data_IF_125728974106
#
_entry.id   IF_125728974106
#
_cell.length_a   1.000
_cell.length_b   1.000
_cell.length_c   1.000
_cell.angle_alpha   90.00
_cell.angle_beta   90.00
_cell.angle_gamma   90.00
#
_symmetry.space_group_name_H-M   'P 1'
#
loop_
_entity.id
_entity.type
_entity.pdbx_description
1 polymer ?
#
# COMPACT_ATOMS: atom_id res chain seq x y z
N UNK A 1 13.21 5.01 -2.48
CA UNK A 1 12.99 5.27 -3.78
C UNK A 1 14.52 5.21 -4.54
N UNK A 2 15.04 6.26 -4.12
CA UNK A 2 16.27 6.29 -4.37
C UNK A 2 17.21 5.32 -3.61
N UNK A 3 16.84 4.79 -2.10
CA UNK A 3 17.84 3.45 -1.74
C UNK A 3 17.26 2.08 -2.93
N UNK A 4 16.28 2.12 -3.24
CA UNK A 4 16.15 1.19 -3.96
C UNK A 4 16.98 0.83 -5.16
N UNK A 5 17.20 1.99 -5.88
CA UNK A 5 17.82 2.36 -7.04
C UNK A 5 19.42 2.11 -6.62
N UNK A 6 19.88 2.39 -5.40
CA UNK A 6 21.07 2.23 -4.70
C UNK A 6 21.72 0.41 -4.54
N UNK A 7 20.71 -0.24 -4.56
CA UNK A 7 20.46 -1.42 -4.54
C UNK A 7 20.81 -1.61 -2.81
N UNK A 8 19.80 -1.10 -2.33
CA UNK A 8 19.49 -0.80 -0.92
C UNK A 8 18.24 -1.01 0.12
N UNK A 9 17.55 -2.33 -0.53
CA UNK A 9 16.44 -2.83 -0.42
C UNK A 9 15.80 -2.74 0.51
N UNK A 10 16.60 -2.89 2.17
CA UNK A 10 16.64 -3.44 3.88
C UNK A 10 15.85 -1.64 3.74
N UNK A 11 16.69 -0.63 3.60
CA UNK A 11 16.38 0.84 4.30
C UNK A 11 15.14 1.23 3.40
N UNK A 12 14.91 0.68 1.93
CA UNK A 12 13.70 1.00 1.43
C UNK A 12 12.78 0.49 2.02
N UNK A 13 12.39 -0.31 2.16
CA UNK A 13 11.40 -1.45 2.60
C UNK A 13 11.31 -0.73 4.11
N UNK A 14 12.22 -0.69 5.19
CA UNK A 14 11.56 -0.11 6.32
C UNK A 14 11.46 1.13 6.75
N UNK A 15 11.58 2.17 5.47
CA UNK A 15 10.99 3.78 5.30
C UNK A 15 9.75 3.54 5.10
N UNK A 16 9.14 2.72 4.19
CA UNK A 16 7.56 2.54 3.66
C UNK A 16 6.85 2.35 5.28
N UNK A 17 7.45 0.89 5.93
CA UNK A 17 7.17 0.81 7.04
C UNK A 17 6.81 2.20 8.15
N UNK A 18 7.87 2.45 7.97
CA UNK A 18 7.96 4.17 8.74
C UNK A 18 7.11 4.99 8.13
N UNK A 19 6.76 5.34 7.36
CA UNK A 19 5.87 6.01 6.50
C UNK A 19 4.25 5.52 6.88
N UNK A 20 4.53 4.28 6.78
CA UNK A 20 3.01 3.46 7.49
C UNK A 20 2.57 4.11 9.12
N UNK A 21 3.64 3.87 9.76
CA UNK A 21 3.54 4.43 11.00
C UNK A 21 2.86 6.20 11.44
N UNK A 22 3.72 6.62 10.20
CA UNK A 22 3.70 7.95 10.39
C UNK A 22 2.03 8.91 10.25
N UNK A 23 1.47 8.14 8.92
CA UNK A 23 0.53 8.47 8.63
C UNK A 23 -0.47 8.08 8.96
N UNK A 24 -0.67 7.05 9.76
CA UNK A 24 -1.86 6.63 10.94
C UNK A 24 -1.58 7.38 11.92
N UNK A 25 -0.37 8.25 12.75
CA UNK A 25 -0.42 8.90 13.54
C UNK A 25 -0.90 10.30 13.13
N UNK A 26 -0.53 10.85 11.96
CA UNK A 26 -0.95 12.34 11.74
C UNK A 26 -2.68 12.21 11.78
N UNK A 27 -3.35 11.07 10.75
CA UNK A 27 -4.20 11.13 10.58
C UNK A 27 -5.21 10.60 12.25
N UNK A 28 -4.58 10.71 13.31
CA UNK A 28 -5.47 10.54 14.80
C UNK A 28 -5.19 11.98 15.05
N UNK A 29 -4.10 12.60 14.95
CA UNK A 29 -3.65 13.52 15.09
C UNK A 29 -4.77 14.99 14.71
N UNK A 30 -4.26 14.83 13.58
CA UNK A 30 -5.84 16.06 12.97
C UNK A 30 -6.99 15.97 13.64
N UNK A 31 -7.24 14.63 13.32
CA UNK A 31 -9.10 14.18 13.80
C UNK A 31 -9.26 14.84 15.68
N UNK A 32 -7.97 14.44 16.72
CA UNK A 32 -7.93 14.85 18.07
C UNK A 32 -8.44 16.63 18.33
N UNK A 33 -7.48 17.12 16.98
CA UNK A 33 -7.03 18.54 17.30
C UNK A 33 -8.40 19.27 16.54
N UNK A 34 -9.60 18.63 16.02
CA UNK A 34 -9.89 19.20 14.83
C UNK A 34 -9.53 20.29 14.29
N UNK A 35 -8.31 20.04 13.27
CA UNK A 35 -7.67 20.76 12.36
C UNK A 35 -7.54 19.94 10.68
N UNK A 36 -8.53 19.50 10.47
CA UNK A 36 -8.97 19.04 9.70
C UNK A 36 -9.46 20.02 8.66
N UNK A 37 -8.74 20.07 7.29
CA UNK A 37 -9.31 20.89 6.41
C UNK A 37 -9.28 19.98 4.82
N UNK A 38 -10.14 21.00 4.26
CA UNK A 38 -10.36 19.92 2.66
C UNK A 38 -8.90 19.81 2.13
N UNK A 39 -8.13 20.97 2.26
CA UNK A 39 -6.87 20.78 1.92
C UNK A 39 -5.73 19.93 2.00
N UNK A 40 -5.99 19.94 3.76
CA UNK A 40 -5.31 18.37 4.26
C UNK A 40 -5.35 17.56 3.65
N UNK A 41 -6.56 16.85 3.68
CA UNK A 41 -7.70 15.88 3.00
C UNK A 41 -7.29 15.11 1.58
N UNK A 42 -6.89 16.35 0.67
CA UNK A 42 -6.64 16.13 -0.98
C UNK A 42 -4.99 15.82 -0.56
N UNK A 43 -4.28 17.13 0.34
CA UNK A 43 -3.08 16.71 0.31
C UNK A 43 -2.13 15.13 0.71
N UNK A 44 -2.82 14.76 1.66
CA UNK A 44 -2.77 13.53 2.48
C UNK A 44 -2.83 12.25 1.60
N UNK A 45 -4.35 12.27 0.73
CA UNK A 45 -4.47 11.58 -0.57
C UNK A 45 -3.34 11.72 -1.25
N UNK A 46 -2.75 12.69 -1.94
CA UNK A 46 -1.45 12.81 -2.76
C UNK A 46 -0.36 12.10 -1.88
N UNK A 47 -0.19 12.00 -1.00
CA UNK A 47 1.32 11.60 -0.06
C UNK A 47 0.86 9.95 0.00
N UNK A 48 -0.28 10.06 -0.13
CA UNK A 48 -0.39 8.32 0.41
C UNK A 48 -0.50 7.32 -1.17
N UNK A 49 -0.86 8.31 -2.22
CA UNK A 49 -0.47 7.79 -3.32
C UNK A 49 0.80 7.70 -3.84
N UNK A 50 2.02 8.71 -3.11
CA UNK A 50 3.41 8.13 -3.13
C UNK A 50 3.50 7.31 -2.13
N UNK A 51 3.61 7.29 -1.29
CA UNK A 51 3.94 6.52 -0.40
C UNK A 51 3.28 5.12 0.11
N UNK A 52 2.25 4.85 -0.49
CA UNK A 52 2.11 3.03 -0.56
C UNK A 52 1.28 3.11 -2.00
N UNK A 53 1.14 3.82 -3.08
CA UNK A 53 1.03 3.33 -4.43
C UNK A 53 2.59 3.32 -5.07
N UNK A 54 2.82 4.22 -5.34
CA UNK A 54 4.21 4.32 -6.55
C UNK A 54 5.73 4.29 -5.60
N UNK A 55 5.70 4.17 -3.95
CA UNK A 55 7.28 3.72 -3.94
C UNK A 55 7.06 2.60 -3.61
N UNK A 56 6.38 1.14 -3.00
CA UNK A 56 6.38 0.06 -3.04
C UNK A 56 6.18 -0.54 -4.77
N UNK A 57 6.01 0.12 -5.70
CA UNK A 57 5.54 -0.28 -6.97
C UNK A 57 7.16 -0.15 -7.58
N UNK A 58 7.69 1.12 -7.63
CA UNK A 58 9.35 1.01 -7.84
C UNK A 58 10.10 0.27 -7.03
N UNK A 59 10.28 0.41 -6.04
CA UNK A 59 11.20 -0.93 -5.20
C UNK A 59 10.76 -2.02 -5.60
N UNK A 60 9.69 -2.57 -5.82
CA UNK A 60 9.37 -3.93 -6.25
C UNK A 60 9.74 -4.28 -7.72
N UNK A 61 9.95 -3.41 -8.47
CA UNK A 61 10.10 -2.85 -10.02
C UNK A 61 11.91 -3.28 -10.04
N UNK A 62 12.81 -2.37 -8.81
CA UNK A 62 13.97 -1.98 -8.69
C UNK A 62 14.76 -3.04 -8.90
N UNK A 63 13.94 -4.15 -7.50
CA UNK A 63 14.00 -5.50 -6.61
C UNK A 63 14.33 -6.40 -7.76
N UNK A 64 13.17 -6.51 -8.81
CA UNK A 64 12.52 -7.56 -9.44
C UNK A 64 12.24 -7.71 -10.52
N UNK A 65 11.22 -7.12 -10.93
CA UNK A 65 10.36 -6.98 -12.09
C UNK A 65 11.55 -6.12 -12.97
N UNK A 66 11.88 -5.65 -13.23
CA UNK A 66 13.66 -5.04 -14.12
C UNK A 66 13.96 -6.53 -14.95
N UNK A 67 14.50 -7.25 -13.89
CA UNK A 67 15.66 -8.36 -14.00
C UNK A 67 14.90 -9.46 -15.27
N UNK A 68 13.11 -9.69 -15.50
CA UNK A 68 12.75 -9.78 -16.78
C UNK A 68 13.67 -9.81 -18.00
N UNK A 69 14.13 -8.61 -17.94
CA UNK A 69 15.35 -8.25 -19.42
C UNK A 69 16.12 -9.24 -19.86
N UNK A 70 16.48 -10.21 -18.86
CA UNK A 70 17.54 -11.40 -19.40
C UNK A 70 16.35 -12.48 -19.82
N UNK A 71 15.61 -12.37 -19.61
CA UNK A 71 14.52 -13.68 -19.94
C UNK A 71 13.74 -13.19 -21.52
N UNK A 72 13.58 -11.84 -22.03
CA UNK A 72 13.28 -11.57 -22.90
C UNK A 72 12.40 -10.27 -23.06
N UNK A 73 12.32 -9.70 -23.96
CA UNK A 73 11.64 -8.07 -23.96
C UNK A 73 10.06 -8.01 -23.78
N UNK A 74 9.76 -9.20 -24.05
CA UNK A 74 8.62 -9.94 -23.34
C UNK A 74 7.78 -9.43 -22.07
N UNK A 75 8.53 -10.37 -20.73
CA UNK A 75 8.66 -10.45 -19.83
C UNK A 75 9.47 -9.06 -18.94
N UNK A 76 10.49 -8.12 -19.55
CA UNK A 76 10.85 -6.61 -19.52
C UNK A 76 9.29 -5.96 -19.27
N UNK A 77 8.26 -6.19 -20.32
CA UNK A 77 7.24 -5.61 -20.59
C UNK A 77 6.40 -5.66 -19.43
N UNK A 78 5.98 -6.91 -18.66
CA UNK A 78 5.08 -7.13 -17.73
C UNK A 78 5.73 -7.06 -16.68
N UNK A 79 6.99 -6.87 -16.05
CA UNK A 79 7.63 -6.44 -15.06
C UNK A 79 7.15 -5.19 -14.95
N UNK A 80 7.27 -4.27 -15.81
CA UNK A 80 6.53 -2.85 -15.70
C UNK A 80 5.12 -2.96 -15.98
N UNK A 81 4.82 -3.64 -16.77
CA UNK A 81 3.27 -3.19 -16.33
C UNK A 81 2.12 -3.82 -15.24
N UNK A 82 3.00 -4.62 -14.39
CA UNK A 82 2.84 -4.89 -13.19
C UNK A 82 3.24 -4.45 -12.14
N UNK A 83 3.97 -3.24 -12.39
CA UNK A 83 4.43 -1.90 -11.08
C UNK A 83 3.38 -0.78 -11.68
N UNK A 84 3.35 -0.52 -13.06
CA UNK A 84 2.27 0.55 -13.51
C UNK A 84 0.96 0.21 -13.18
N UNK A 85 0.11 -1.28 -13.37
CA UNK A 85 -0.97 -2.11 -12.25
C UNK A 85 -0.92 -1.27 -11.11
N UNK A 86 -0.07 -1.90 -10.31
CA UNK A 86 -0.08 -1.38 -8.65
C UNK A 86 -0.59 0.22 -8.56
N UNK A 87 0.06 0.86 -9.46
CA UNK A 87 0.12 2.09 -8.79
C UNK A 87 -1.23 2.67 -9.35
N UNK A 88 -1.71 2.46 -10.57
CA UNK A 88 -2.95 2.69 -11.06
C UNK A 88 -4.13 2.08 -10.05
N UNK A 89 -4.18 1.11 -9.91
CA UNK A 89 -4.97 0.58 -8.66
C UNK A 89 -4.95 1.01 -7.63
N UNK A 90 -3.97 1.45 -7.07
CA UNK A 90 -3.61 2.81 -5.69
C UNK A 90 -4.76 3.76 -6.39
N UNK A 91 -4.43 4.63 -7.03
CA UNK A 91 -4.94 6.08 -7.23
C UNK A 91 -6.33 5.61 -7.32
N UNK A 92 -6.61 4.85 -8.47
CA UNK A 92 -8.35 4.46 -8.39
C UNK A 92 -9.24 4.13 -7.22
N UNK A 93 -8.33 3.33 -6.15
CA UNK A 93 -8.82 3.38 -4.74
C UNK A 93 -9.04 4.62 -3.59
N UNK A 94 -8.00 5.51 -3.85
CA UNK A 94 -8.01 7.15 -3.09
C UNK A 94 -9.14 7.63 -4.03
N UNK A 95 -9.38 7.44 -5.56
CA UNK A 95 -10.08 8.46 -6.03
C UNK A 95 -11.20 7.92 -5.59
N UNK A 96 -11.67 6.57 -5.50
CA UNK A 96 -13.04 6.15 -5.08
C UNK A 96 -12.98 6.39 -3.77
N UNK A 97 -12.20 5.87 -2.59
CA UNK A 97 -12.54 6.37 -1.21
C UNK A 97 -12.98 8.05 -1.18
N UNK A 98 -12.19 9.04 -1.78
CA UNK A 98 -12.58 10.39 -1.96
C UNK A 98 -13.87 10.54 -2.42
N UNK A 99 -14.11 9.95 -3.37
CA UNK A 99 -15.86 10.24 -3.85
C UNK A 99 -16.97 9.60 -3.16
N UNK A 100 -16.55 8.60 -2.26
CA UNK A 100 -17.86 8.51 -1.49
C UNK A 100 -18.27 9.13 -0.19
N UNK A 101 -18.12 10.56 -0.47
CA UNK A 101 -18.82 11.48 0.34
C UNK A 101 -20.02 10.88 0.83
N UNK A 102 -20.59 10.34 1.78
CA UNK A 102 -22.10 10.41 2.14
C UNK A 102 -21.73 9.32 3.30
N UNK A 103 -22.80 9.84 4.49
CA UNK A 103 -23.10 9.04 5.71
C UNK A 103 -24.14 7.76 5.74
N UNK A 104 -23.42 6.75 4.78
CA UNK A 104 -24.35 5.75 4.17
C UNK A 104 -23.64 4.70 4.15
N UNK A 105 -23.63 3.84 5.19
CA UNK A 105 -22.29 2.66 5.79
C UNK A 105 -21.09 2.47 5.80
N UNK A 106 -20.73 3.12 6.68
CA UNK A 106 -19.44 3.35 7.44
C UNK A 106 -19.07 1.88 7.87
N UNK A 107 -19.68 1.17 7.46
CA UNK A 107 -19.31 -0.34 8.13
C UNK A 107 -18.51 -1.48 7.40
N UNK A 108 -18.49 -0.94 5.72
CA UNK A 108 -17.48 -2.18 4.96
C UNK A 108 -16.29 -1.40 4.55
N UNK A 109 -15.18 -1.44 4.77
CA UNK A 109 -13.87 -1.50 4.10
C UNK A 109 -14.13 -2.12 2.80
N UNK A 110 -14.50 -1.59 1.82
CA UNK A 110 -14.17 -2.11 0.08
C UNK A 110 -12.94 -1.74 -0.21
N UNK A 111 -12.20 -2.94 -0.74
CA UNK A 111 -11.02 -3.71 -0.34
C UNK A 111 -9.90 -3.00 -0.14
N UNK A 112 -8.50 -3.43 -0.40
CA UNK A 112 -8.00 -3.79 0.95
C UNK A 112 -7.08 -2.35 0.96
N UNK A 113 -6.73 -1.60 2.34
CA UNK A 113 -6.18 -0.87 2.19
C UNK A 113 -5.05 -0.44 1.16
N UNK A 114 -4.26 0.87 0.94
CA UNK A 114 -3.48 1.32 0.50
C UNK A 114 -1.90 0.86 1.26
N UNK A 115 -1.57 1.32 2.86
CA UNK A 115 -1.44 1.10 3.32
C UNK A 115 -0.72 -0.79 3.54
N UNK A 116 -1.65 -1.56 3.70
CA UNK A 116 -1.76 -2.80 3.66
C UNK A 116 -1.29 -3.31 2.33
N UNK A 117 -1.71 -2.76 1.49
CA UNK A 117 -1.01 -3.71 -0.11
C UNK A 117 0.50 -3.22 -0.23
N UNK A 118 0.84 -2.05 0.41
CA UNK A 118 2.77 -1.33 0.52
C UNK A 118 2.94 -2.65 1.42
N UNK A 119 2.74 -2.72 2.51
CA UNK A 119 3.47 -3.77 3.43
C UNK A 119 3.22 -4.67 3.11
N UNK A 120 2.11 -5.50 1.97
CA UNK A 120 2.84 -6.84 1.52
C UNK A 120 3.69 -6.81 0.81
N UNK A 121 3.96 -5.63 0.28
CA UNK A 121 4.85 -5.38 -0.77
C UNK A 121 6.29 -5.62 -0.70
N UNK A 122 6.87 -5.03 0.37
CA UNK A 122 7.99 -4.04 0.93
C UNK A 122 7.82 -5.28 2.20
N UNK A 123 7.17 -6.30 2.65
CA UNK A 123 7.22 -7.18 3.26
C UNK A 123 7.46 -8.48 2.82
N UNK A 124 7.43 -8.82 1.58
CA UNK A 124 7.43 -10.03 0.51
C UNK A 124 8.99 -9.13 -0.13
N UNK A 125 9.63 -8.04 -0.25
CA UNK A 125 10.87 -8.11 -0.69
C UNK A 125 11.69 -8.37 0.40
N UNK A 126 11.44 -7.61 1.42
CA UNK A 126 12.77 -7.51 2.53
C UNK A 126 12.39 -9.48 3.15
N UNK A 127 11.33 -10.07 3.23
CA UNK A 127 11.45 -11.34 3.75
C UNK A 127 12.23 -12.12 2.95
N UNK A 128 12.40 -11.77 1.56
CA UNK A 128 12.87 -12.51 0.08
C UNK A 128 14.15 -11.83 0.11
N UNK A 129 14.64 -11.13 0.73
CA UNK A 129 15.89 -10.66 0.65
C UNK A 129 16.58 -11.08 1.74
N UNK A 130 16.38 -10.92 2.98
CA UNK A 130 16.35 -11.66 4.43
C UNK A 130 16.92 -13.26 4.34
N UNK A 131 16.44 -14.27 3.15
CA UNK A 131 16.69 -15.38 3.04
C UNK A 131 17.96 -15.85 2.38
N UNK A 132 17.82 -14.41 1.63
CA UNK A 132 19.03 -14.91 0.51
C UNK A 132 18.49 -14.81 -0.62
N UNK A 133 17.19 -14.65 -0.85
CA UNK A 133 16.52 -15.03 -2.80
C UNK A 133 17.25 -13.72 -3.36
N UNK A 134 17.63 -13.87 -5.10
CA UNK A 134 17.72 -12.44 -5.54
C UNK A 134 16.26 -12.43 -5.99
N UNK A 135 16.14 -10.90 -6.10
CA UNK A 135 14.80 -10.75 -7.05
C UNK A 135 14.44 -11.05 -8.67
N UNK A 136 16.19 -11.49 -9.07
CA UNK A 136 15.50 -12.31 -10.60
C UNK A 136 15.16 -14.21 -10.28
N UNK A 137 15.36 -14.35 -8.85
CA UNK A 137 14.45 -15.92 -9.17
C UNK A 137 13.06 -15.47 -8.48
N UNK A 138 12.54 -14.75 -8.00
CA UNK A 138 11.46 -14.81 -7.64
C UNK A 138 10.67 -13.75 -8.42
N UNK A 139 11.15 -13.60 -9.91
CA UNK A 139 10.56 -12.78 -10.85
C UNK A 139 9.03 -13.16 -10.93
N UNK A 140 8.99 -14.17 -11.31
CA UNK A 140 7.35 -14.52 -10.93
C UNK A 140 6.45 -14.34 -9.71
N UNK A 141 6.70 -14.64 -8.51
CA UNK A 141 6.25 -14.26 -7.30
C UNK A 141 6.11 -13.38 -6.89
N UNK A 142 6.96 -12.29 -7.96
CA UNK A 142 6.97 -11.12 -7.38
C UNK A 142 6.03 -10.11 -8.02
N UNK A 143 5.73 -10.45 -9.51
CA UNK A 143 5.10 -9.76 -10.17
C UNK A 143 3.33 -10.29 -9.83
N UNK A 144 3.56 -11.77 -9.44
CA UNK A 144 1.82 -12.37 -8.70
C UNK A 144 1.52 -11.43 -7.65
N UNK A 145 2.34 -11.14 -6.81
CA UNK A 145 2.23 -9.80 -5.79
C UNK A 145 1.66 -9.50 -5.60
N UNK A 146 2.64 -8.65 -6.25
CA UNK A 146 2.41 -6.97 -7.07
C UNK A 146 0.69 -6.49 -7.96
N UNK A 147 0.26 -8.02 -8.58
CA UNK A 147 -0.66 -7.94 -9.63
C UNK A 147 -2.12 -7.60 -8.35
N UNK A 148 -1.51 -9.18 -7.62
CA UNK A 148 -3.30 -9.72 -7.00
C UNK A 148 -3.07 -8.53 -5.96
N UNK A 149 -1.91 -7.56 -5.27
CA UNK A 149 -2.25 -6.70 -4.70
C UNK A 149 -2.70 -5.39 -4.80
N UNK A 150 -2.58 -5.05 -6.19
CA UNK A 150 -2.82 -3.78 -6.72
C UNK A 150 -4.72 -4.46 -7.17
N UNK A 151 -4.64 -5.53 -7.34
CA UNK A 151 -6.23 -6.33 -7.73
C UNK A 151 -7.23 -5.98 -6.40
N UNK A 152 -6.71 -6.68 -5.34
CA UNK A 152 -7.01 -6.78 -4.07
C UNK A 152 -7.78 -5.35 -3.52
N UNK A 153 -6.85 -4.54 -4.21
CA UNK A 153 -7.10 -2.91 -3.88
C UNK A 153 -8.32 -2.21 -4.69
N UNK A 154 -8.70 -2.84 -5.30
CA UNK A 154 -9.97 -2.28 -6.46
C UNK A 154 -11.06 -3.34 -6.07
N UNK A 155 -10.58 -4.28 -5.88
CA UNK A 155 -11.80 -5.76 -5.21
C UNK A 155 -12.99 -4.84 -4.81
N UNK A 156 -14.10 -5.30 -4.99
CA UNK A 156 -15.06 -5.13 -3.82
C UNK A 156 -15.52 -5.89 -2.54
N UNK A 157 -14.03 -6.79 -2.46
CA UNK A 157 -14.38 -7.51 -0.96
C UNK A 157 -14.02 -7.00 -0.32
N UNK A 158 -15.49 -7.13 0.40
CA UNK A 158 -15.66 -6.72 2.08
C UNK A 158 -14.69 -6.80 3.01
N UNK A 159 -13.64 -6.30 3.76
CA UNK A 159 -12.76 -6.63 4.59
C UNK A 159 -13.51 -6.57 5.74
N UNK A 160 -13.67 -7.28 6.97
CA UNK A 160 -14.46 -7.17 8.29
C UNK A 160 -13.64 -6.04 8.98
N UNK A 161 -14.45 -4.56 9.18
CA UNK A 161 -13.29 -3.76 10.25
C UNK A 161 -13.43 -4.26 11.94
N UNK A 162 -12.38 -4.56 12.15
CA UNK A 162 -11.98 -4.85 13.42
C UNK A 162 -12.34 -3.66 14.74
N UNK A 163 -12.95 -3.02 14.21
CA UNK A 163 -13.68 -1.93 14.68
C UNK A 163 -14.60 -1.77 15.70
N UNK A 164 -15.43 -2.83 15.71
CA UNK A 164 -16.49 -3.00 16.22
C UNK A 164 -16.10 -4.00 17.35
N UNK A 165 -14.96 -4.68 17.31
CA UNK A 165 -14.42 -5.31 18.57
C UNK A 165 -14.20 -4.27 19.79
N UNK A 166 -13.84 -2.93 19.80
CA UNK A 166 -12.86 -2.03 21.05
C UNK A 166 -14.45 -1.65 21.23
N UNK A 167 -15.43 -1.17 20.19
CA UNK A 167 -16.76 -0.70 20.92
C UNK A 167 -17.14 -1.01 22.19
N UNK A 168 -17.34 -2.89 22.23
CA UNK A 168 -18.18 -3.67 22.54
C UNK A 168 -17.94 -3.43 24.46
N UNK A 169 -16.97 -2.70 24.81
CA UNK A 169 -16.95 -2.41 26.58
C UNK A 169 -16.92 -0.94 27.01
N UNK A 170 -18.40 -0.53 26.81
CA UNK A 170 -18.71 0.44 26.98
C UNK A 170 -18.94 0.00 28.39
N UNK A 171 -17.92 0.36 29.69
CA UNK A 171 -18.09 0.39 31.13
C UNK A 171 -19.58 1.38 31.40
N UNK A 172 -20.56 0.16 31.97
CA UNK A 172 -21.88 1.34 32.29
C UNK A 172 -21.38 2.04 33.39
N UNK A 173 -21.56 3.47 33.15
CA UNK A 173 -21.35 4.50 34.05
C UNK A 173 -22.80 4.63 35.46
N UNK A 174 -22.32 3.53 36.52
CA UNK A 174 -23.02 3.99 37.88
C UNK A 174 -22.85 5.07 38.03
N UNK A 175 -23.68 5.84 38.08
CA UNK A 175 -24.65 6.91 39.26
C UNK A 175 -25.37 6.54 40.28
#
# INVERSE_FOLDING_TARGET
>A
IISAQMGHFEPACIAIFIAMVLDGLDGRVARMTNTASEFGKEYDSLSDMVSFGLAPALIMFEWSLQHGVYEGWMLQRLGWLGAFFYTACAALRLARFNSINSDLDRRYFQGLPSPAAAGLLVGFIWTSHDLGYTGGELWLMDLFVTVIGGGLMVSRLSFYSFKDLALKNKVPTIT
#
